data_IF_281719187134
#
_entry.id   IF_281719187134
#
_cell.length_a   1.000
_cell.length_b   1.000
_cell.length_c   1.000
_cell.angle_alpha   90.00
_cell.angle_beta   90.00
_cell.angle_gamma   90.00
#
_symmetry.space_group_name_H-M   'P 1'
#
loop_
_entity.id
_entity.type
_entity.pdbx_description
1 polymer ?
#
# COMPACT_ATOMS: atom_id res chain seq x y z
N UNK A 1 -1.14 -5.12 8.02
CA UNK A 1 -0.97 -6.04 7.42
C UNK A 1 -0.70 -6.14 5.82
N UNK A 2 -0.32 -7.34 5.44
CA UNK A 2 -0.21 -7.24 3.91
C UNK A 2 -0.61 -8.58 3.23
N UNK A 3 -0.72 -9.29 1.94
CA UNK A 3 -0.44 -10.46 0.93
C UNK A 3 0.69 -10.18 -0.04
N UNK A 4 1.62 -11.36 -0.01
CA UNK A 4 2.25 -11.54 -1.34
C UNK A 4 1.80 -12.91 -1.82
N UNK A 5 1.41 -12.80 -3.45
CA UNK A 5 0.92 -13.81 -4.53
C UNK A 5 1.46 -13.26 -5.55
N UNK A 6 2.18 -14.79 -5.87
CA UNK A 6 2.72 -15.57 -6.56
C UNK A 6 2.16 -15.84 -8.10
N UNK A 7 2.69 -15.05 -8.99
CA UNK A 7 1.68 -15.31 -10.06
C UNK A 7 2.92 -16.22 -11.38
N UNK A 8 2.65 -16.49 -12.09
CA UNK A 8 3.46 -16.73 -13.40
C UNK A 8 4.03 -15.88 -14.41
N UNK A 9 3.07 -14.39 -14.05
CA UNK A 9 3.67 -13.24 -14.75
C UNK A 9 4.51 -12.27 -13.56
N UNK A 10 4.62 -12.37 -12.59
CA UNK A 10 4.88 -11.57 -11.59
C UNK A 10 4.53 -11.63 -9.90
N UNK A 11 4.96 -11.16 -9.30
CA UNK A 11 4.72 -11.01 -7.88
C UNK A 11 3.62 -10.19 -7.70
N UNK A 12 2.61 -10.46 -6.86
CA UNK A 12 1.40 -9.42 -6.58
C UNK A 12 1.30 -8.70 -4.90
N UNK A 13 1.22 -7.76 -4.49
CA UNK A 13 1.53 -7.47 -3.25
C UNK A 13 0.16 -7.02 -3.24
N UNK A 14 -0.46 -7.01 -2.09
CA UNK A 14 -1.67 -6.18 -1.41
C UNK A 14 -1.66 -5.72 0.00
N UNK A 15 -1.39 -4.22 0.16
CA UNK A 15 -0.79 -3.47 0.74
C UNK A 15 0.92 -3.72 1.01
N UNK A 16 1.38 -2.32 1.87
CA UNK A 16 2.69 -2.58 2.61
C UNK A 16 2.76 -2.80 3.69
N UNK A 17 1.94 -2.36 4.48
CA UNK A 17 1.72 -2.56 5.81
C UNK A 17 2.34 -0.92 6.31
N UNK A 18 2.92 -1.74 7.73
CA UNK A 18 3.08 -0.35 8.68
C UNK A 18 4.85 0.10 8.62
N UNK A 19 5.37 1.06 8.30
CA UNK A 19 6.37 1.15 8.90
C UNK A 19 7.25 0.86 10.20
N UNK A 20 7.68 0.56 10.23
CA UNK A 20 8.49 0.51 11.77
C UNK A 20 9.11 1.90 12.13
N UNK A 21 8.98 2.82 11.61
CA UNK A 21 8.96 4.53 12.15
C UNK A 21 7.72 4.95 12.67
N UNK A 22 6.78 3.93 12.53
CA UNK A 22 5.70 4.87 13.00
C UNK A 22 5.06 5.52 13.96
N UNK A 23 6.39 4.80 15.22
CA UNK A 23 6.40 5.38 16.24
C UNK A 23 7.23 6.93 16.96
N UNK A 24 8.40 6.97 15.68
CA UNK A 24 9.34 8.09 15.59
C UNK A 24 8.66 9.76 16.07
N UNK A 25 9.23 10.16 17.01
CA UNK A 25 9.21 11.65 17.35
C UNK A 25 9.22 12.60 15.86
N UNK A 26 7.57 12.72 15.43
CA UNK A 26 7.27 13.52 14.37
C UNK A 26 7.06 12.29 13.23
N UNK A 27 7.02 11.61 13.22
CA UNK A 27 6.38 10.64 12.29
C UNK A 27 4.92 11.07 11.87
N UNK A 28 4.22 10.82 12.98
CA UNK A 28 2.56 11.19 12.76
C UNK A 28 2.41 12.54 13.26
N UNK A 29 1.56 13.07 12.32
CA UNK A 29 0.99 14.41 12.86
C UNK A 29 0.54 15.14 14.16
N UNK A 30 1.70 16.22 15.11
CA UNK A 30 1.85 16.02 16.26
C UNK A 30 0.23 16.32 16.71
N UNK A 31 -1.00 17.52 15.41
CA UNK A 31 -1.90 17.89 15.70
C UNK A 31 -3.32 16.69 15.66
N UNK A 32 -3.03 15.41 15.29
CA UNK A 32 -3.88 14.54 15.17
C UNK A 32 -4.54 13.49 15.86
N UNK A 33 -4.95 14.12 17.34
CA UNK A 33 -5.19 13.21 18.62
C UNK A 33 -5.35 12.21 18.18
N UNK A 34 -6.23 11.40 17.17
CA UNK A 34 -6.35 10.40 17.68
C UNK A 34 -5.09 8.93 16.77
N UNK A 35 -4.04 9.64 15.66
CA UNK A 35 -2.84 9.25 15.01
C UNK A 35 -1.78 9.29 16.47
N UNK A 36 -1.90 10.33 17.46
CA UNK A 36 -1.08 10.49 18.71
C UNK A 36 -1.44 9.42 19.74
N UNK A 37 -2.52 8.89 19.75
CA UNK A 37 -2.89 8.06 21.00
C UNK A 37 -3.59 6.72 20.70
N UNK A 38 -4.48 6.40 19.44
CA UNK A 38 -4.84 5.61 19.46
C UNK A 38 -5.06 4.07 18.20
N UNK A 39 -3.46 4.89 17.33
CA UNK A 39 -3.18 3.96 16.91
C UNK A 39 -2.13 2.93 17.47
N UNK A 40 -2.25 1.63 17.69
CA UNK A 40 -0.75 0.76 18.24
C UNK A 40 0.06 0.07 17.14
N UNK A 41 1.30 0.52 16.85
CA UNK A 41 2.57 0.79 15.61
C UNK A 41 3.61 -0.26 15.79
N UNK A 42 3.41 -1.32 16.33
CA UNK A 42 4.81 -1.95 16.93
C UNK A 42 5.27 -3.15 15.85
N UNK A 43 5.51 -2.62 14.67
CA UNK A 43 6.02 -3.33 13.25
C UNK A 43 7.83 -3.01 14.12
N UNK A 44 8.63 -4.28 14.05
CA UNK A 44 9.75 -4.03 14.05
C UNK A 44 10.76 -4.04 12.32
N UNK A 45 11.87 -3.54 12.62
CA UNK A 45 12.19 -3.32 10.88
C UNK A 45 12.28 -4.85 10.02
N UNK A 46 12.40 -6.34 10.79
CA UNK A 46 12.78 -7.05 10.03
C UNK A 46 11.02 -7.93 9.96
N UNK A 47 9.91 -6.95 10.34
CA UNK A 47 8.83 -7.39 10.30
C UNK A 47 7.94 -6.74 9.16
N UNK A 48 8.62 -5.54 8.22
CA UNK A 48 8.14 -4.63 7.45
C UNK A 48 8.57 -5.94 6.11
N UNK A 49 7.75 -5.36 5.81
CA UNK A 49 7.27 -5.83 4.11
C UNK A 49 8.50 -6.60 3.34
N UNK A 50 9.35 -5.61 3.18
CA UNK A 50 10.73 -5.98 2.79
C UNK A 50 11.20 -6.70 2.98
N UNK A 51 11.41 -7.20 4.05
CA UNK A 51 12.24 -7.87 5.27
C UNK A 51 11.57 -9.35 4.86
N UNK A 52 9.97 -8.84 5.41
CA UNK A 52 9.41 -10.70 5.47
C UNK A 52 9.14 -10.96 4.00
N UNK A 53 8.99 -10.14 2.52
CA UNK A 53 9.43 -10.84 1.61
C UNK A 53 10.67 -11.53 1.28
N UNK A 54 12.13 -10.67 1.64
CA UNK A 54 13.27 -11.36 1.87
C UNK A 54 13.19 -12.98 2.20
N UNK A 55 12.76 -12.93 3.48
CA UNK A 55 12.72 -14.24 4.65
C UNK A 55 12.23 -15.55 4.09
N UNK A 56 10.84 -14.66 3.14
CA UNK A 56 10.21 -15.62 2.11
C UNK A 56 11.13 -16.65 1.10
N UNK A 57 12.31 -15.74 0.76
CA UNK A 57 13.63 -16.44 -0.63
C UNK A 57 12.82 -15.74 -1.63
N UNK A 58 12.05 -14.47 -1.46
CA UNK A 58 11.83 -13.44 -2.79
C UNK A 58 12.63 -12.20 -2.94
N UNK A 59 13.06 -12.02 -3.73
CA UNK A 59 13.59 -10.39 -4.24
C UNK A 59 12.54 -9.79 -4.38
N UNK A 60 12.73 -8.79 -3.20
CA UNK A 60 11.42 -7.44 -3.63
C UNK A 60 11.46 -6.87 -4.67
N UNK A 61 12.52 -6.64 -5.31
CA UNK A 61 12.58 -5.47 -6.87
C UNK A 61 11.48 -6.46 -7.87
N UNK A 62 11.49 -8.13 -7.61
CA UNK A 62 10.44 -9.09 -8.45
C UNK A 62 9.04 -8.73 -8.45
N UNK A 63 8.33 -7.79 -7.16
CA UNK A 63 7.06 -7.47 -7.41
C UNK A 63 6.92 -6.25 -8.28
N UNK A 64 6.09 -6.68 -9.26
CA UNK A 64 5.40 -6.38 -10.04
C UNK A 64 4.17 -5.18 -10.28
N UNK A 65 3.25 -5.45 -8.72
CA UNK A 65 2.07 -4.94 -8.85
C UNK A 65 2.36 -4.76 -7.49
N UNK A 66 1.78 -3.33 -6.96
CA UNK A 66 1.30 -3.38 -5.48
C UNK A 66 0.00 -2.96 -5.74
N UNK A 67 -1.39 -3.66 -5.16
CA UNK A 67 -2.37 -3.13 -4.92
C UNK A 67 -2.68 -2.70 -3.54
N UNK A 68 -3.01 -1.59 -3.65
CA UNK A 68 -3.59 -0.86 -2.45
C UNK A 68 -4.88 -0.63 -2.20
N UNK A 69 -4.99 -1.43 -0.67
CA UNK A 69 -6.56 -1.23 -0.64
C UNK A 69 -7.20 0.22 -0.27
N UNK A 70 -6.11 1.07 0.64
CA UNK A 70 -6.34 1.84 0.61
C UNK A 70 -5.15 2.53 1.34
N UNK A 71 -4.63 3.88 1.69
CA UNK A 71 -3.62 4.47 1.71
C UNK A 71 -2.96 5.17 3.37
N UNK A 72 -4.13 4.24 3.76
CA UNK A 72 -3.43 4.56 5.53
C UNK A 72 -2.09 4.43 5.52
N UNK A 73 -1.46 4.59 6.91
CA UNK A 73 -0.10 4.50 7.80
C UNK A 73 -0.06 2.76 7.71
N UNK A 74 -0.90 2.36 8.35
CA UNK A 74 -1.13 0.66 8.33
C UNK A 74 -0.98 0.18 7.30
N UNK A 75 -1.30 0.44 6.32
CA UNK A 75 -1.17 -0.30 5.03
C UNK A 75 -0.08 0.47 3.82
N UNK A 76 0.39 1.67 4.12
CA UNK A 76 0.98 2.57 3.00
C UNK A 76 2.54 3.00 3.41
N UNK A 77 2.44 2.59 4.87
CA UNK A 77 3.90 2.17 5.78
C UNK A 77 5.51 1.96 4.93
N UNK A 78 5.43 0.83 4.05
CA UNK A 78 6.02 0.03 3.11
C UNK A 78 6.32 0.58 1.75
N UNK A 79 5.27 1.33 1.24
CA UNK A 79 5.08 1.61 -0.22
C UNK A 79 6.65 2.20 -0.85
N UNK A 80 7.92 3.06 -0.31
CA UNK A 80 9.07 3.68 -0.28
C UNK A 80 9.96 2.07 -0.62
N UNK A 81 9.43 0.73 -0.03
CA UNK A 81 10.38 -0.14 -0.61
C UNK A 81 10.44 -0.59 -1.71
N UNK A 82 9.49 -0.12 -3.15
CA UNK A 82 8.54 -0.62 -4.04
C UNK A 82 9.20 0.67 -5.43
N UNK A 83 9.95 1.34 -5.36
CA UNK A 83 10.23 2.10 -6.74
C UNK A 83 9.93 1.59 -8.23
N UNK A 84 10.07 0.05 -8.29
CA UNK A 84 9.84 -0.02 -9.66
C UNK A 84 8.59 -1.05 -10.33
N UNK A 85 7.69 -1.14 -8.85
CA UNK A 85 6.30 -1.51 -9.16
C UNK A 85 5.60 -0.63 -9.56
N UNK A 86 4.48 -1.10 -10.31
CA UNK A 86 3.67 -0.33 -10.46
C UNK A 86 1.93 -0.54 -9.34
N UNK A 87 1.80 0.90 -8.89
CA UNK A 87 1.40 0.95 -8.00
C UNK A 87 -0.14 1.16 -8.24
N UNK A 88 -1.09 0.49 -7.68
CA UNK A 88 -2.58 0.99 -7.79
C UNK A 88 -3.15 0.93 -7.13
N UNK A 89 -4.19 2.02 -7.27
CA UNK A 89 -5.15 2.37 -6.58
C UNK A 89 -6.27 2.78 -7.55
N UNK A 90 -7.52 2.42 -5.98
CA UNK A 90 -8.83 2.75 -6.69
C UNK A 90 -8.81 4.80 -7.24
N UNK A 91 -9.73 5.13 -7.87
CA UNK A 91 -10.12 6.46 -8.38
C UNK A 91 -10.53 7.62 -7.26
N UNK A 92 -11.24 6.88 -6.41
CA UNK A 92 -11.59 7.50 -4.93
C UNK A 92 -10.17 7.70 -4.12
N UNK A 93 -9.95 6.82 -3.95
CA UNK A 93 -8.61 6.56 -2.77
C UNK A 93 -7.61 7.57 -3.32
N UNK A 94 -7.28 7.48 -4.31
CA UNK A 94 -6.44 8.11 -5.36
C UNK A 94 -6.30 10.25 -5.09
N UNK A 95 -7.89 10.46 -5.24
CA UNK A 95 -8.22 11.37 -4.91
C UNK A 95 -7.80 12.00 -3.49
N UNK A 96 -8.23 11.48 -2.79
CA UNK A 96 -8.28 11.47 -1.39
C UNK A 96 -6.75 11.62 -0.79
N UNK A 97 -6.33 10.48 -0.69
CA UNK A 97 -4.71 10.05 -0.52
C UNK A 97 -3.31 11.49 -0.65
N UNK A 98 -3.74 11.41 -1.82
CA UNK A 98 -2.96 12.14 -2.55
C UNK A 98 -2.96 14.44 -2.24
N UNK A 99 -4.33 14.48 -2.04
CA UNK A 99 -5.03 15.67 -1.42
C UNK A 99 -3.83 16.07 -0.53
N UNK A 100 -3.74 17.79 -0.37
CA UNK A 100 -2.85 18.37 0.69
C UNK A 100 -3.43 18.03 2.01
N UNK A 101 -4.81 17.91 1.78
CA UNK A 101 -5.39 17.66 3.33
C UNK A 101 -5.56 16.56 3.88
N UNK A 102 -5.11 15.74 3.28
CA UNK A 102 -4.85 13.85 3.21
C UNK A 102 -4.81 13.43 5.07
N UNK A 103 -3.70 13.74 5.39
CA UNK A 103 -3.88 13.77 6.83
C UNK A 103 -4.62 14.19 7.54
N UNK A 104 -6.01 15.15 7.42
CA UNK A 104 -7.12 14.97 8.14
C UNK A 104 -7.95 13.96 7.74
N UNK A 105 -7.79 12.90 7.07
CA UNK A 105 -8.51 11.76 6.63
C UNK A 105 -7.70 10.87 7.28
N UNK A 106 -6.63 10.37 7.55
CA UNK A 106 -5.82 9.01 7.78
C UNK A 106 -4.57 9.26 7.18
N UNK A 107 -4.47 9.67 6.16
CA UNK A 107 -3.45 9.57 5.16
C UNK A 107 -2.36 10.12 5.26
N UNK A 108 -1.00 9.59 5.27
CA UNK A 108 0.62 10.19 5.97
C UNK A 108 1.04 9.99 4.16
N UNK A 109 0.51 11.39 3.63
CA UNK A 109 0.94 11.53 1.90
C UNK A 109 2.27 12.61 2.27
N UNK A 110 2.60 12.32 3.28
CA UNK A 110 4.06 13.39 3.54
C UNK A 110 5.08 12.38 3.72
N UNK A 111 4.72 11.05 3.91
CA UNK A 111 5.64 9.91 3.89
C UNK A 111 6.05 9.88 2.54
N UNK A 112 4.97 9.78 1.70
CA UNK A 112 4.58 9.24 0.20
C UNK A 112 5.87 9.50 -0.51
N UNK A 113 6.60 8.50 -1.65
CA UNK A 113 7.87 8.91 -2.28
C UNK A 113 7.22 9.61 -3.48
N UNK A 114 8.62 11.10 -3.70
CA UNK A 114 8.11 11.57 -4.47
C UNK A 114 7.94 11.04 -6.06
N UNK A 115 8.69 9.78 -5.89
CA UNK A 115 8.33 9.04 -7.42
C UNK A 115 6.96 8.36 -7.36
N UNK A 116 6.13 8.32 -6.42
CA UNK A 116 4.59 7.40 -6.64
C UNK A 116 3.69 7.87 -7.86
N UNK A 117 3.55 7.63 -8.49
CA UNK A 117 2.88 7.79 -9.13
C UNK A 117 1.72 6.96 -10.31
N UNK A 118 0.46 6.79 -9.31
CA UNK A 118 -0.28 5.24 -8.82
C UNK A 118 -0.82 5.24 -10.27
N UNK A 119 -1.05 3.89 -11.10
CA UNK A 119 -1.82 3.77 -11.97
C UNK A 119 -3.45 3.77 -11.37
N UNK A 120 -4.21 4.27 -11.71
CA UNK A 120 -5.67 5.18 -10.90
C UNK A 120 -6.69 3.92 -11.71
N UNK A 121 -7.41 3.28 -11.12
CA UNK A 121 -8.17 2.41 -11.36
C UNK A 121 -9.99 2.93 -10.83
N UNK A 122 -10.76 2.27 -12.04
CA UNK A 122 -12.45 2.83 -11.90
C UNK A 122 -13.02 1.48 -11.69
N UNK A 123 -12.54 0.14 -11.80
CA UNK A 123 -12.67 -1.21 -11.47
C UNK A 123 -14.02 -1.66 -12.80
N UNK A 124 -13.56 -1.35 -13.84
CA UNK A 124 -14.69 -1.31 -15.07
C UNK A 124 -14.74 -2.60 -16.20
N UNK A 125 -13.62 -3.94 -15.18
CA UNK A 125 -13.72 -5.02 -16.13
C UNK A 125 -15.32 -5.63 -16.04
N UNK A 126 -16.31 -5.52 -15.11
CA UNK A 126 -17.33 -5.27 -14.74
C UNK A 126 -17.60 -6.16 -13.64
N UNK A 127 -18.85 -6.64 -13.26
CA UNK A 127 -18.72 -7.87 -12.18
C UNK A 127 -17.50 -9.20 -11.88
N UNK A 128 -17.62 -9.66 -10.85
CA UNK A 128 -17.06 -10.42 -10.64
C UNK A 128 -17.25 -10.85 -9.48
N UNK A 129 -18.15 -12.06 -8.75
CA UNK A 129 -18.27 -13.18 -8.30
C UNK A 129 -19.91 -12.52 -7.42
N UNK A 130 -19.31 -11.54 -5.94
CA UNK A 130 -20.01 -11.15 -5.20
C UNK A 130 -20.09 -9.65 -5.63
N UNK A 131 -18.65 -9.22 -6.02
CA UNK A 131 -18.45 -7.99 -6.93
C UNK A 131 -19.24 -7.25 -8.14
N UNK A 132 -19.82 -6.42 -7.80
CA UNK A 132 -20.41 -5.29 -9.11
C UNK A 132 -19.50 -4.80 -10.15
N UNK A 133 -18.24 -4.70 -9.63
CA UNK A 133 -17.18 -3.94 -10.41
C UNK A 133 -15.84 -4.54 -10.05
N UNK A 134 -14.75 -4.77 -10.91
CA UNK A 134 -13.49 -5.17 -11.46
C UNK A 134 -13.06 -5.22 -12.17
N UNK A 135 -11.74 -5.66 -11.91
CA UNK A 135 -10.26 -5.20 -13.04
C UNK A 135 -9.50 -6.16 -12.75
N UNK A 136 -9.20 -7.01 -13.95
CA UNK A 136 -8.25 -7.94 -13.42
C UNK A 136 -7.00 -7.41 -13.55
N UNK A 137 -5.87 -7.95 -12.71
CA UNK A 137 -4.33 -7.04 -13.03
C UNK A 137 -3.65 -8.01 -13.71
N UNK A 138 -3.96 -9.11 -13.63
CA UNK A 138 -3.18 -10.54 -15.09
C UNK A 138 -3.78 -10.18 -16.34
N UNK A 139 -3.03 -10.75 -17.12
CA UNK A 139 -3.76 -10.65 -18.52
C UNK A 139 -4.60 -12.46 -18.67
N UNK A 140 -4.64 -13.43 -17.43
CA UNK A 140 -5.16 -14.70 -17.74
C UNK A 140 -6.56 -14.60 -16.78
N UNK A 141 -6.38 -13.54 -15.83
CA UNK A 141 -7.39 -13.26 -14.85
C UNK A 141 -7.04 -13.91 -13.68
N UNK A 142 -5.77 -15.03 -13.78
CA UNK A 142 -6.36 -15.61 -12.76
C UNK A 142 -5.09 -14.80 -11.35
N UNK A 143 -5.24 -15.44 -10.10
CA UNK A 143 -4.88 -14.91 -8.56
C UNK A 143 -3.92 -16.11 -8.40
#
# INVERSE_FOLDING_TARGET
GCWLIEHPEGLILVDTGESSHANDPGYQPWWHPFMQRCERRWVKPEEEVNARIQSLGFNPRDVRWVIMTHMHGDHAGGIGHFPGSEIILSKKEAHDALAWNGPVQGFLNMHYPKWLKPTITTHDDGPFESFDRSMAVTKDGAV
#
